data_IF_359062754064
#
_entry.id   IF_359062754064
#
_cell.length_a   1.000
_cell.length_b   1.000
_cell.length_c   1.000
_cell.angle_alpha   90.00
_cell.angle_beta   90.00
_cell.angle_gamma   90.00
#
_symmetry.space_group_name_H-M   'P 1'
#
loop_
_entity.id
_entity.type
_entity.pdbx_description
1 polymer ?
#
# COMPACT_ATOMS: atom_id res chain seq x y z
N UNK A 1 11.09 -1.20 28.50
CA UNK A 1 12.63 0.35 29.61
C UNK A 1 11.69 1.63 29.36
N UNK A 2 11.62 2.09 30.61
CA UNK A 2 11.12 3.33 30.20
C UNK A 2 12.45 4.15 30.64
N UNK A 3 12.52 5.47 29.85
CA UNK A 3 13.64 6.14 29.80
C UNK A 3 12.48 7.94 30.84
N UNK A 4 13.15 8.74 31.61
CA UNK A 4 12.64 9.86 32.17
C UNK A 4 13.36 10.89 32.18
N UNK A 5 12.74 12.08 32.25
CA UNK A 5 13.35 13.40 32.54
C UNK A 5 13.10 13.91 33.44
N UNK A 6 13.88 13.72 34.80
CA UNK A 6 14.03 13.78 35.88
C UNK A 6 13.77 15.63 36.03
N UNK A 7 13.60 16.43 35.25
CA UNK A 7 13.48 17.84 35.45
C UNK A 7 12.25 18.62 34.71
N UNK A 8 11.51 17.74 33.96
CA UNK A 8 10.39 17.44 32.82
C UNK A 8 9.20 17.13 33.33
N UNK A 9 9.17 16.10 34.54
CA UNK A 9 7.65 15.44 34.53
C UNK A 9 7.84 14.45 33.16
N UNK A 10 8.42 13.67 32.10
CA UNK A 10 8.18 13.27 31.10
C UNK A 10 8.75 11.74 31.24
N UNK A 11 7.99 10.80 30.64
CA UNK A 11 8.36 9.70 30.46
C UNK A 11 8.59 9.19 29.14
N UNK A 12 8.90 8.66 28.45
CA UNK A 12 9.13 7.64 27.23
C UNK A 12 9.40 5.93 27.81
N UNK A 13 7.90 5.38 26.88
CA UNK A 13 8.09 4.07 26.78
C UNK A 13 8.96 3.73 25.28
N UNK A 14 9.84 3.47 25.54
CA UNK A 14 10.80 2.48 24.81
C UNK A 14 9.56 1.35 24.19
N UNK A 15 10.64 1.66 22.69
CA UNK A 15 9.63 0.66 21.42
C UNK A 15 8.04 0.23 21.67
N UNK A 16 6.98 2.11 22.07
CA UNK A 16 6.05 1.90 21.70
C UNK A 16 5.82 1.88 20.57
N UNK A 17 6.04 2.55 19.22
CA UNK A 17 5.60 2.33 17.97
C UNK A 17 6.18 1.48 17.44
N UNK A 18 7.01 0.14 17.87
CA UNK A 18 7.03 -1.32 17.37
C UNK A 18 6.06 -2.20 17.63
N UNK A 19 4.92 -1.68 18.42
CA UNK A 19 4.00 -2.53 18.53
C UNK A 19 2.40 -1.76 18.45
N UNK A 20 2.74 -0.27 18.45
CA UNK A 20 1.49 0.49 18.50
C UNK A 20 1.85 1.38 17.21
N UNK A 21 2.32 1.00 15.91
CA UNK A 21 2.68 2.24 14.66
C UNK A 21 1.18 3.11 14.43
N UNK A 22 1.66 3.93 13.99
CA UNK A 22 0.19 4.91 13.37
C UNK A 22 -0.41 3.37 12.20
N UNK A 23 -1.61 3.75 11.82
CA UNK A 23 -2.02 2.92 10.89
C UNK A 23 -2.82 3.65 9.35
N UNK A 24 -2.44 5.15 9.56
CA UNK A 24 -2.43 5.60 8.28
C UNK A 24 -2.06 6.90 8.22
N UNK A 25 -2.17 7.96 7.04
CA UNK A 25 -1.44 9.42 7.12
C UNK A 25 -2.17 10.30 8.16
N UNK A 26 -3.77 10.64 8.45
CA UNK A 26 -3.82 11.29 9.77
C UNK A 26 -3.70 10.90 10.96
N UNK A 27 -3.35 9.30 10.90
CA UNK A 27 -3.36 8.99 12.56
C UNK A 27 -1.64 9.51 12.55
N UNK A 28 -0.67 9.26 11.48
CA UNK A 28 0.78 9.54 11.38
C UNK A 28 1.03 11.48 11.88
N UNK A 29 -0.36 12.31 10.59
CA UNK A 29 -0.03 13.52 11.41
C UNK A 29 -0.23 13.88 12.12
N UNK A 30 -1.42 13.19 12.84
CA UNK A 30 -1.80 13.71 14.41
C UNK A 30 -0.59 13.29 15.04
N UNK A 31 -0.28 12.32 15.94
CA UNK A 31 1.07 11.66 16.16
C UNK A 31 2.00 12.54 16.46
N UNK A 32 2.45 12.90 15.21
CA UNK A 32 3.66 13.78 15.19
C UNK A 32 3.51 14.87 15.46
N UNK A 33 2.41 15.67 15.10
CA UNK A 33 2.32 17.08 16.32
C UNK A 33 1.92 16.90 17.88
N UNK A 34 1.78 16.01 17.67
CA UNK A 34 1.76 15.66 19.30
C UNK A 34 2.86 15.23 20.29
N UNK A 35 4.08 14.65 19.35
CA UNK A 35 5.43 14.41 19.47
C UNK A 35 6.13 15.86 19.45
N UNK A 36 6.19 16.79 18.85
CA UNK A 36 6.58 18.13 18.54
C UNK A 36 6.05 19.06 19.93
N UNK A 37 4.62 18.59 20.71
CA UNK A 37 4.63 19.32 21.91
C UNK A 37 5.26 19.01 22.98
N UNK A 38 6.06 17.91 23.08
CA UNK A 38 6.42 16.93 23.98
C UNK A 38 7.61 18.26 24.69
N UNK A 39 8.04 18.90 25.67
CA UNK A 39 8.71 19.79 26.14
C UNK A 39 10.35 19.33 26.65
N UNK A 40 9.92 18.40 26.96
CA UNK A 40 11.58 17.38 26.84
C UNK A 40 12.05 16.97 25.64
N UNK A 41 13.21 17.65 25.46
CA UNK A 41 13.97 18.12 23.88
C UNK A 41 14.59 16.70 24.02
N UNK A 42 15.54 16.13 24.59
CA UNK A 42 16.11 14.63 25.09
C UNK A 42 15.08 13.72 24.49
N UNK A 43 13.93 13.66 25.12
CA UNK A 43 12.89 12.12 24.72
C UNK A 43 11.77 12.86 23.76
N UNK A 44 11.71 13.90 23.48
CA UNK A 44 11.21 14.48 21.96
C UNK A 44 11.53 13.66 21.23
N UNK A 45 13.21 14.18 20.69
CA UNK A 45 14.19 13.60 19.60
C UNK A 45 14.07 12.19 20.00
N UNK A 46 13.99 11.42 21.07
CA UNK A 46 13.79 9.95 20.80
C UNK A 46 12.75 9.41 20.32
N UNK A 47 11.30 9.92 20.76
CA UNK A 47 10.09 9.16 20.86
C UNK A 47 9.68 9.82 18.96
N UNK A 48 10.52 10.99 18.59
CA UNK A 48 10.13 11.07 16.75
C UNK A 48 10.77 10.49 16.03
N UNK A 49 12.45 10.21 16.22
CA UNK A 49 13.20 8.94 15.82
C UNK A 49 12.36 7.70 15.77
N UNK A 50 12.07 7.10 16.70
CA UNK A 50 10.98 6.17 17.23
C UNK A 50 9.92 6.00 16.08
N UNK A 51 9.19 6.84 16.07
CA UNK A 51 8.00 7.15 14.99
C UNK A 51 8.44 7.38 13.69
N UNK A 52 9.81 7.94 13.32
CA UNK A 52 10.06 8.02 12.18
C UNK A 52 10.41 6.61 11.56
N UNK A 53 10.91 5.78 12.42
CA UNK A 53 11.41 4.12 12.24
C UNK A 53 10.07 3.06 11.69
N UNK A 54 8.91 3.63 12.53
CA UNK A 54 8.05 2.96 12.05
C UNK A 54 6.80 3.11 11.40
N UNK A 55 6.78 4.60 11.12
CA UNK A 55 5.98 5.32 9.67
C UNK A 55 6.64 4.75 8.75
N UNK A 56 7.76 4.84 8.48
CA UNK A 56 8.63 4.30 7.34
C UNK A 56 8.03 3.00 7.04
N UNK A 57 8.41 1.74 7.54
CA UNK A 57 8.01 0.70 7.52
C UNK A 57 6.48 0.20 6.95
N UNK A 58 5.78 1.20 7.71
CA UNK A 58 4.30 0.86 7.33
C UNK A 58 4.14 1.86 5.61
N UNK A 59 4.85 3.24 5.82
CA UNK A 59 4.61 3.39 4.15
C UNK A 59 5.50 2.51 3.02
N UNK A 60 6.56 1.55 3.53
CA UNK A 60 6.99 0.88 2.44
C UNK A 60 6.04 -0.50 2.42
N UNK A 61 5.60 -1.11 3.77
CA UNK A 61 4.43 -2.08 3.44
C UNK A 61 3.25 -1.49 2.42
N UNK A 62 2.81 -0.12 2.63
CA UNK A 62 1.42 0.17 1.90
C UNK A 62 1.86 0.15 0.53
N UNK A 63 3.04 1.04 -0.15
CA UNK A 63 3.60 1.10 -1.61
C UNK A 63 3.79 -0.20 -1.93
N UNK A 64 4.35 -1.01 -1.10
CA UNK A 64 4.33 -2.91 -1.67
C UNK A 64 3.04 -3.25 -2.20
N UNK A 65 2.17 -3.49 -0.72
CA UNK A 65 0.66 -3.49 -1.21
C UNK A 65 -0.05 -2.60 -2.25
N UNK A 66 0.89 -1.63 -2.67
CA UNK A 66 0.02 -1.25 -3.66
C UNK A 66 0.09 -1.30 -5.28
N UNK A 67 2.04 -1.88 -5.35
CA UNK A 67 2.59 -1.98 -6.59
C UNK A 67 1.65 -3.73 -6.80
N UNK A 68 1.75 -4.23 -5.47
CA UNK A 68 1.01 -5.66 -5.60
C UNK A 68 -0.29 -5.59 -6.49
N UNK A 69 -1.03 -4.81 -6.03
CA UNK A 69 -2.19 -4.57 -6.21
C UNK A 69 -2.25 -3.99 -8.05
N UNK A 70 -1.76 -3.57 -8.28
CA UNK A 70 -1.37 -2.64 -9.45
C UNK A 70 -1.14 -4.15 -10.66
N UNK A 71 0.12 -4.63 -10.06
CA UNK A 71 0.66 -5.94 -10.93
C UNK A 71 -0.53 -6.56 -11.18
N UNK A 72 -1.29 -7.19 -10.39
CA UNK A 72 -2.38 -8.24 -10.34
C UNK A 72 -3.49 -7.33 -10.92
N UNK A 73 -3.71 -6.14 -10.80
CA UNK A 73 -4.75 -5.31 -12.60
C UNK A 73 -4.42 -5.44 -13.67
N UNK A 74 -3.11 -4.96 -13.64
CA UNK A 74 -2.71 -5.16 -14.98
C UNK A 74 -2.35 -6.39 -15.75
N UNK A 75 -1.75 -7.41 -14.77
CA UNK A 75 -2.45 -8.62 -15.21
C UNK A 75 -4.09 -9.55 -15.89
N UNK A 76 -4.84 -9.14 -14.65
CA UNK A 76 -6.16 -9.36 -14.99
C UNK A 76 -6.46 -8.57 -16.52
N UNK A 77 -6.19 -7.50 -16.81
CA UNK A 77 -6.65 -6.67 -17.72
C UNK A 77 -5.92 -7.44 -19.02
N UNK A 78 -4.67 -7.81 -18.97
CA UNK A 78 -4.30 -8.46 -20.46
C UNK A 78 -4.83 -9.83 -20.55
N UNK A 79 -5.10 -10.76 -19.25
CA UNK A 79 -5.93 -11.27 -19.42
C UNK A 79 -7.09 -11.73 -19.98
N UNK A 80 -8.18 -11.02 -19.35
CA UNK A 80 -9.71 -10.21 -19.95
C UNK A 80 -9.13 -9.99 -21.26
N UNK A 81 -8.59 -8.92 -21.91
CA UNK A 81 -8.16 -8.59 -23.05
C UNK A 81 -7.67 -9.71 -24.54
N UNK A 82 -6.89 -10.66 -23.72
CA UNK A 82 -6.77 -11.69 -24.51
C UNK A 82 -7.64 -12.86 -24.38
N UNK A 83 -8.88 -12.90 -23.70
CA UNK A 83 -9.98 -13.89 -23.58
C UNK A 83 -11.32 -13.28 -24.89
N UNK A 84 -11.17 -11.77 -24.62
CA UNK A 84 -12.17 -10.92 -25.75
C UNK A 84 -11.63 -11.39 -27.13
N UNK A 85 -10.32 -11.24 -27.21
CA UNK A 85 -9.32 -11.31 -28.64
C UNK A 85 -9.49 -12.49 -29.32
N UNK A 86 -9.81 -13.47 -28.50
CA UNK A 86 -9.66 -15.10 -28.63
C UNK A 86 -11.35 -15.41 -28.97
N UNK A 87 -11.90 -15.15 -28.33
CA UNK A 87 -13.37 -14.88 -28.80
C UNK A 87 -13.98 -14.27 -29.92
N UNK A 88 -13.24 -13.02 -30.35
CA UNK A 88 -13.89 -12.42 -31.36
C UNK A 88 -13.09 -13.08 -32.78
N UNK A 89 -12.02 -13.99 -32.68
CA UNK A 89 -11.35 -14.59 -33.76
C UNK A 89 -12.65 -16.05 -34.05
N UNK A 90 -13.24 -16.41 -33.32
CA UNK A 90 -14.34 -17.05 -33.40
C UNK A 90 -15.60 -16.91 -34.06
N UNK A 91 -15.96 -16.07 -33.81
CA UNK A 91 -16.98 -15.11 -34.48
C UNK A 91 -16.88 -14.67 -36.08
N UNK A 92 -15.55 -14.93 -36.26
CA UNK A 92 -14.59 -14.40 -37.64
C UNK A 92 -14.83 -15.74 -38.52
N UNK A 93 -14.97 -17.25 -37.88
CA UNK A 93 -14.40 -18.15 -38.92
C UNK A 93 -16.08 -18.77 -39.96
N UNK A 94 -16.01 -17.86 -41.25
CA UNK A 94 -16.58 -18.69 -42.12
C UNK A 94 -17.53 -19.52 -42.11
N UNK A 95 -19.13 -19.74 -41.18
CA UNK A 95 -19.35 -20.84 -41.66
C UNK A 95 -20.31 -20.05 -43.12
N UNK A 96 -19.91 -19.94 -43.88
CA UNK A 96 -20.48 -19.69 -45.33
C UNK A 96 -19.97 -20.22 -46.53
N UNK A 97 -19.56 -21.77 -46.54
CA UNK A 97 -19.34 -21.79 -47.90
C UNK A 97 -19.75 -23.04 -48.27
N UNK A 98 -21.04 -23.43 -48.31
CA UNK A 98 -21.83 -24.78 -48.87
C UNK A 98 -22.84 -24.03 -49.36
N UNK A 99 -22.90 -24.04 -50.58
CA UNK A 99 -24.20 -23.79 -51.74
C UNK A 99 -23.91 -23.08 -52.82
N UNK A 100 -23.11 -24.03 -54.16
CA UNK A 100 -24.21 -23.64 -55.46
C UNK A 100 -23.27 -24.97 -56.00
N UNK A 101 -24.54 -26.18 -56.24
CA UNK A 101 -24.54 -26.88 -57.39
C UNK A 101 -24.91 -26.23 -58.67
N UNK A 102 -24.67 -26.64 -59.76
CA UNK A 102 -25.65 -26.44 -60.97
C UNK A 102 -25.15 -25.89 -62.35
N UNK A 103 -24.39 -26.48 -63.13
CA UNK A 103 -25.19 -25.96 -64.84
C UNK A 103 -24.90 -24.87 -65.48
N UNK A 104 -24.03 -24.87 -66.27
CA UNK A 104 -23.48 -25.26 -67.87
C UNK A 104 -22.66 -25.30 -68.44
#
# INVERSE_FOLDING_TARGET
MIDHDPDGDVILIERWFRHNPPTNDDHALGTRRRLQAIESEKLREKAVAAFDEANEVRIQREAQKAAEKAAKAAGNSKSVSQMLGDTSRLMGTRIVRGANDTLS
#
